data_IF_097282288278
#
_entry.id   IF_097282288278
#
_cell.length_a   1.000
_cell.length_b   1.000
_cell.length_c   1.000
_cell.angle_alpha   90.00
_cell.angle_beta   90.00
_cell.angle_gamma   90.00
#
_symmetry.space_group_name_H-M   'P 1'
#
loop_
_entity.id
_entity.type
_entity.pdbx_description
1 polymer ?
#
# COMPACT_ATOMS: atom_id res chain seq x y z
N UNK A 1 -22.12 25.28 2.91
CA UNK A 1 -22.02 24.03 1.92
C UNK A 1 -20.72 24.18 1.15
N UNK A 2 -19.99 23.20 2.10
CA UNK A 2 -18.67 22.79 1.59
C UNK A 2 -18.61 22.12 -0.10
N UNK A 3 -18.08 22.81 -0.48
CA UNK A 3 -18.15 21.58 -1.94
C UNK A 3 -16.80 20.19 -1.07
N UNK A 4 -18.00 19.16 -1.34
CA UNK A 4 -17.35 17.93 -1.08
C UNK A 4 -15.87 17.53 -1.84
N UNK A 5 -14.74 17.47 -1.48
CA UNK A 5 -13.71 17.22 -2.39
C UNK A 5 -14.11 15.91 -3.20
N UNK A 6 -14.01 15.82 -4.26
CA UNK A 6 -14.30 14.46 -5.20
C UNK A 6 -13.70 13.81 -5.19
N UNK A 7 -13.27 12.92 -4.49
CA UNK A 7 -12.32 11.68 -4.47
C UNK A 7 -11.54 10.92 -5.64
N UNK A 8 -10.33 11.14 -6.02
CA UNK A 8 -10.07 10.59 -6.76
C UNK A 8 -10.30 8.91 -7.23
N UNK A 9 -10.46 7.95 -8.15
CA UNK A 9 -11.29 7.38 -7.98
C UNK A 9 -10.31 5.70 -8.13
N UNK A 10 -8.62 6.14 -8.06
CA UNK A 10 -7.44 5.29 -7.51
C UNK A 10 -6.74 5.78 -6.37
N UNK A 11 -6.30 5.29 -5.70
CA UNK A 11 -5.35 5.44 -4.48
C UNK A 11 -4.28 4.78 -4.35
N UNK A 12 -3.04 5.43 -4.16
CA UNK A 12 -1.92 4.78 -3.52
C UNK A 12 -1.80 5.08 -2.39
N UNK A 13 -1.35 3.91 -1.53
CA UNK A 13 -1.18 4.38 0.15
C UNK A 13 0.06 3.34 0.69
N UNK A 14 0.87 4.34 1.00
CA UNK A 14 2.31 3.95 1.06
C UNK A 14 2.22 3.46 2.70
N UNK A 15 2.77 2.08 2.82
CA UNK A 15 2.72 2.12 4.80
C UNK A 15 3.96 2.11 4.94
N UNK A 16 4.16 2.50 6.24
CA UNK A 16 5.27 2.49 7.26
C UNK A 16 6.16 3.50 8.20
N UNK A 17 6.65 3.72 8.57
CA UNK A 17 7.29 4.32 9.52
C UNK A 17 9.09 5.03 9.08
N UNK A 18 8.88 6.21 8.88
CA UNK A 18 10.28 6.97 8.09
C UNK A 18 11.42 7.31 9.01
N UNK A 19 11.10 7.14 10.48
CA UNK A 19 12.14 7.10 11.50
C UNK A 19 12.43 5.73 11.45
N UNK A 20 12.50 4.56 11.50
CA UNK A 20 12.31 2.97 11.26
C UNK A 20 13.49 2.49 10.64
N UNK A 21 13.96 2.79 9.75
CA UNK A 21 14.75 2.44 8.70
C UNK A 21 14.05 1.86 7.29
N UNK A 22 14.13 0.58 7.04
CA UNK A 22 13.67 0.14 6.25
C UNK A 22 12.01 0.06 6.16
N UNK A 23 11.74 -0.11 7.60
CA UNK A 23 9.77 -0.35 7.38
C UNK A 23 9.35 1.43 7.10
N UNK A 24 10.11 2.15 6.58
CA UNK A 24 9.77 3.31 6.02
C UNK A 24 9.53 3.15 4.56
N UNK A 25 10.13 1.96 3.88
CA UNK A 25 10.38 1.69 2.15
C UNK A 25 8.83 2.10 1.40
N UNK A 26 7.69 2.05 2.14
CA UNK A 26 6.62 2.25 1.37
C UNK A 26 6.20 3.85 1.25
N UNK A 27 6.46 4.62 2.52
CA UNK A 27 6.04 5.92 2.51
C UNK A 27 7.14 6.84 1.79
N UNK A 28 8.77 6.28 1.59
CA UNK A 28 9.36 6.88 0.38
C UNK A 28 9.40 6.59 -0.90
N UNK A 29 8.27 5.15 -0.97
CA UNK A 29 7.51 4.57 -2.51
C UNK A 29 6.39 6.21 -2.79
N UNK A 30 5.89 6.33 -1.84
CA UNK A 30 4.57 6.97 -1.75
C UNK A 30 4.89 8.32 -2.23
N UNK A 31 6.23 8.88 -1.68
CA UNK A 31 6.47 10.58 -1.50
C UNK A 31 6.88 10.63 -3.30
N UNK A 32 7.79 9.37 -3.96
CA UNK A 32 7.93 9.54 -5.20
C UNK A 32 6.72 9.55 -5.94
N UNK A 33 6.15 8.66 -6.03
CA UNK A 33 4.82 8.45 -6.80
C UNK A 33 3.69 9.41 -6.60
N UNK A 34 3.58 10.47 -5.63
CA UNK A 34 3.15 11.65 -5.93
C UNK A 34 3.71 12.91 -6.15
N UNK A 35 5.29 13.11 -6.36
CA UNK A 35 5.91 13.49 -7.37
C UNK A 35 5.33 13.34 -8.78
N UNK A 36 5.77 12.16 -9.22
CA UNK A 36 5.27 11.52 -10.62
C UNK A 36 4.11 11.45 -10.86
N UNK A 37 2.68 11.43 -10.09
CA UNK A 37 1.65 11.49 -10.23
C UNK A 37 0.97 12.53 -10.65
N UNK A 38 1.68 13.78 -9.70
CA UNK A 38 0.94 14.91 -9.60
C UNK A 38 -0.31 15.64 -10.34
N UNK A 39 -0.03 15.39 -11.57
CA UNK A 39 -0.81 15.75 -12.93
C UNK A 39 -1.96 14.82 -13.40
N UNK A 40 -2.00 13.81 -12.73
CA UNK A 40 -3.03 13.06 -12.96
C UNK A 40 -4.62 12.92 -11.33
N UNK A 41 -5.51 13.71 -12.21
CA UNK A 41 -6.69 13.83 -11.07
C UNK A 41 -7.14 12.49 -10.43
N UNK A 42 -7.32 11.34 -11.14
CA UNK A 42 -7.96 10.26 -10.84
C UNK A 42 -6.63 9.24 -9.83
N UNK A 43 -5.88 9.98 -9.36
CA UNK A 43 -5.07 9.54 -8.63
C UNK A 43 -4.60 10.08 -7.12
N UNK A 44 -4.68 9.78 -6.08
CA UNK A 44 -4.38 10.06 -4.76
C UNK A 44 -3.54 9.65 -4.18
N UNK A 45 -2.32 9.97 -3.68
CA UNK A 45 -1.44 9.19 -2.83
C UNK A 45 -1.21 9.75 -1.63
N UNK A 46 -1.38 8.98 -1.00
CA UNK A 46 -1.38 9.16 0.80
C UNK A 46 -0.28 8.10 1.29
N UNK A 47 0.45 8.46 2.26
CA UNK A 47 1.23 8.03 3.01
C UNK A 47 0.55 8.00 4.39
N UNK A 48 0.70 6.63 5.02
CA UNK A 48 -0.32 6.11 5.77
C UNK A 48 0.43 5.40 7.19
N UNK A 49 0.83 5.44 8.26
CA UNK A 49 2.11 5.23 9.45
C UNK A 49 1.26 4.21 10.13
N UNK A 50 0.19 3.66 9.68
CA UNK A 50 -0.75 3.17 10.81
C UNK A 50 -1.76 1.81 9.18
N UNK A 51 -1.68 0.50 9.56
CA UNK A 51 -2.90 -0.29 8.59
C UNK A 51 -4.33 0.26 9.40
N UNK A 52 -5.02 -0.76 9.26
CA UNK A 52 -5.97 -1.15 9.99
C UNK A 52 -7.75 -0.31 9.49
N UNK A 53 -8.02 0.37 10.87
CA UNK A 53 -9.50 0.86 10.55
C UNK A 53 -9.16 2.52 9.59
N UNK A 54 -7.18 2.89 9.53
CA UNK A 54 -7.74 4.95 9.30
C UNK A 54 -6.85 3.94 7.85
N UNK A 55 -6.55 2.36 7.29
CA UNK A 55 -6.43 2.43 5.97
C UNK A 55 -7.91 2.16 5.45
N UNK A 56 -8.72 1.84 6.20
CA UNK A 56 -10.60 1.15 5.86
C UNK A 56 -10.82 2.54 5.26
N UNK A 57 -10.88 3.79 6.02
CA UNK A 57 -10.99 5.04 5.52
C UNK A 57 -10.63 5.54 4.16
N UNK A 58 -9.67 4.99 4.27
CA UNK A 58 -8.63 5.93 3.29
C UNK A 58 -9.14 4.91 1.78
N UNK A 59 -9.40 3.65 1.71
CA UNK A 59 -10.34 2.93 0.81
C UNK A 59 -11.32 3.30 0.86
N UNK A 60 -12.07 3.87 1.23
CA UNK A 60 -13.56 4.01 0.88
C UNK A 60 -13.61 4.90 0.03
N UNK A 61 -14.14 4.36 -0.71
CA UNK A 61 -15.58 4.90 -2.10
C UNK A 61 -14.37 4.96 -3.29
N UNK A 62 -13.03 4.53 -2.97
CA UNK A 62 -12.32 4.41 -4.13
C UNK A 62 -12.64 3.06 -4.93
N UNK A 63 -12.27 3.33 -6.34
CA UNK A 63 -12.52 1.78 -7.46
C UNK A 63 -11.17 1.15 -7.32
N UNK A 64 -9.77 1.77 -7.20
CA UNK A 64 -9.07 0.76 -7.29
C UNK A 64 -7.81 1.37 -6.13
N UNK A 65 -6.99 0.57 -5.22
CA UNK A 65 -5.86 0.58 -4.39
C UNK A 65 -4.67 -0.02 -4.81
N UNK A 66 -3.70 0.74 -4.78
CA UNK A 66 -2.15 0.45 -4.68
C UNK A 66 -1.97 0.22 -3.30
N UNK A 67 -1.30 -0.68 -2.47
CA UNK A 67 -0.86 -0.73 -1.03
C UNK A 67 0.86 -1.02 -1.23
N UNK A 68 1.56 -0.53 -0.83
CA UNK A 68 3.34 -0.76 -0.92
C UNK A 68 3.30 -0.53 0.91
N UNK A 69 3.60 -1.87 1.67
CA UNK A 69 4.16 -2.34 3.14
C UNK A 69 5.70 -2.74 2.56
N UNK A 70 6.32 -2.56 4.26
CA UNK A 70 7.59 -3.27 4.61
C UNK A 70 7.30 -4.90 5.14
N UNK A 71 7.97 -6.03 4.68
CA UNK A 71 8.06 -6.96 4.80
C UNK A 71 9.34 -7.33 5.83
N UNK A 72 8.85 -8.08 6.71
CA UNK A 72 9.90 -8.62 7.43
C UNK A 72 9.61 -10.33 7.82
N UNK A 73 9.69 -11.13 6.71
CA UNK A 73 9.31 -12.44 6.57
C UNK A 73 10.53 -13.07 7.07
N UNK A 74 11.54 -12.94 6.28
CA UNK A 74 12.67 -13.53 6.32
C UNK A 74 12.78 -15.02 5.30
N UNK A 75 11.74 -14.83 4.75
CA UNK A 75 11.19 -15.85 3.27
C UNK A 75 12.50 -15.53 2.06
N UNK A 76 12.02 -14.05 1.77
CA UNK A 76 13.05 -12.98 0.85
C UNK A 76 14.17 -12.44 0.78
N UNK A 77 15.39 -12.74 0.21
CA UNK A 77 15.96 -11.39 0.31
C UNK A 77 15.65 -10.48 0.33
N UNK A 78 16.46 -9.15 1.20
CA UNK A 78 16.36 -7.98 1.29
C UNK A 78 16.20 -7.10 0.41
N UNK A 79 15.33 -6.57 0.09
CA UNK A 79 14.81 -5.64 -1.22
C UNK A 79 14.25 -6.93 -2.35
N UNK A 80 14.23 -7.75 -1.78
CA UNK A 80 12.76 -8.18 -3.02
C UNK A 80 11.56 -7.50 -3.00
N UNK A 81 11.16 -7.41 -4.14
CA UNK A 81 9.97 -6.54 -4.10
C UNK A 81 8.66 -8.18 -3.89
N UNK A 82 7.69 -7.98 -3.45
CA UNK A 82 6.83 -9.39 -3.34
C UNK A 82 5.29 -8.61 -3.90
N UNK A 83 4.69 -9.38 -4.62
CA UNK A 83 3.37 -9.62 -4.77
C UNK A 83 2.09 -9.87 -3.42
N UNK A 84 1.84 -8.98 -2.84
CA UNK A 84 0.64 -9.97 -1.89
C UNK A 84 -0.81 -10.28 -2.39
N UNK A 85 -1.06 -11.33 -2.01
CA UNK A 85 -2.74 -11.72 -2.32
C UNK A 85 -2.94 -11.05 -0.80
N UNK A 86 -4.55 -10.88 -0.94
CA UNK A 86 -5.43 -10.43 0.29
C UNK A 86 -5.62 -11.57 1.12
N UNK A 87 -5.24 -12.66 1.18
CA UNK A 87 -5.28 -13.60 1.82
C UNK A 87 -3.87 -13.89 3.15
N UNK A 88 -2.43 -13.63 2.57
CA UNK A 88 -1.47 -13.37 2.99
C UNK A 88 -0.85 -12.59 3.11
N UNK A 89 -0.68 -11.99 4.43
CA UNK A 89 0.44 -10.67 5.28
C UNK A 89 1.07 -11.40 5.67
N UNK A 90 1.79 -12.28 5.71
CA UNK A 90 2.55 -13.12 6.70
C UNK A 90 4.47 -12.35 6.54
N UNK A 91 4.35 -11.74 7.80
CA UNK A 91 5.78 -10.49 7.39
C UNK A 91 5.54 -9.17 7.05
N UNK A 92 4.13 -9.44 6.61
CA UNK A 92 3.74 -7.70 6.33
C UNK A 92 3.81 -7.16 7.71
N UNK A 93 4.44 -5.44 7.78
CA UNK A 93 4.44 -4.62 9.21
C UNK A 93 3.28 -4.51 10.11
N UNK A 94 2.79 -3.53 8.46
CA UNK A 94 1.53 -2.72 8.71
C UNK A 94 0.09 -3.63 8.67
N UNK A 95 0.33 -4.15 7.76
CA UNK A 95 -1.17 -4.73 7.46
C UNK A 95 -1.63 -5.94 8.63
N UNK A 96 -0.67 -6.54 9.20
CA UNK A 96 -0.65 -7.49 10.35
C UNK A 96 -0.71 -7.28 11.49
N UNK A 97 -1.15 -5.86 11.81
CA UNK A 97 -0.65 -5.05 13.07
C UNK A 97 -1.11 -5.90 14.28
N UNK A 98 -0.58 -6.06 15.43
CA UNK A 98 -1.35 -6.41 16.91
C UNK A 98 -1.98 -5.70 17.34
N UNK A 99 -2.28 -4.22 16.96
CA UNK A 99 -2.92 -3.31 18.33
C UNK A 99 -4.05 -2.87 17.44
N UNK A 100 -4.34 -3.42 16.08
CA UNK A 100 -5.20 -2.97 15.43
C UNK A 100 -6.27 -3.97 14.86
N UNK A 101 -7.36 -3.91 13.97
CA UNK A 101 -8.08 -4.81 13.23
C UNK A 101 -7.28 -5.50 11.78
N UNK A 102 -7.04 -6.57 11.88
CA UNK A 102 -5.85 -7.08 10.13
C UNK A 102 -6.77 -6.54 8.97
N UNK A 103 -5.70 -6.02 8.14
CA UNK A 103 -6.51 -5.91 7.02
C UNK A 103 -7.28 -6.88 6.06
N UNK A 104 -7.68 -8.62 6.45
CA UNK A 104 -8.75 -8.86 5.84
C UNK A 104 -9.98 -8.64 6.89
N UNK A 105 -10.00 -8.47 7.76
CA UNK A 105 -10.99 -8.08 8.91
C UNK A 105 -11.82 -6.84 9.04
N UNK A 106 -10.60 -5.82 8.38
CA UNK A 106 -11.17 -4.10 8.08
C UNK A 106 -11.66 -4.47 7.07
N UNK A 107 -11.07 -4.94 5.74
CA UNK A 107 -12.19 -5.09 4.94
C UNK A 107 -13.34 -5.42 4.81
N UNK A 108 -13.10 -7.15 5.23
CA UNK A 108 -14.66 -7.38 5.97
C UNK A 108 -15.60 -6.60 6.70
N UNK A 109 -15.11 -5.69 7.47
CA UNK A 109 -15.71 -5.12 8.28
C UNK A 109 -16.25 -3.92 7.53
N UNK A 110 -15.56 -3.06 7.14
CA UNK A 110 -15.98 -2.20 5.58
C UNK A 110 -17.40 -2.76 5.45
N UNK A 111 -17.17 -3.79 4.38
CA UNK A 111 -18.47 -4.77 3.70
C UNK A 111 -19.57 -4.56 4.38
N UNK A 112 -19.60 -4.97 5.50
CA UNK A 112 -20.54 -5.22 6.75
C UNK A 112 -21.51 -4.01 6.89
N UNK A 113 -20.49 -2.79 7.06
CA UNK A 113 -20.99 -1.73 7.00
C UNK A 113 -21.96 -0.83 5.74
N UNK A 114 -21.67 -1.50 4.88
CA UNK A 114 -22.05 -1.27 3.59
C UNK A 114 -21.09 -0.90 2.57
N UNK A 115 -20.11 -0.21 3.09
CA UNK A 115 -18.80 0.92 2.84
C UNK A 115 -18.45 0.35 1.14
N UNK A 116 -18.44 0.93 0.28
CA UNK A 116 -18.13 1.10 -0.87
C UNK A 116 -16.36 0.47 -1.12
N UNK A 117 -15.98 -0.28 -1.19
CA UNK A 117 -14.57 -0.67 -0.94
C UNK A 117 -14.01 -0.99 -2.41
N UNK A 118 -12.56 -0.48 -2.67
CA UNK A 118 -12.18 -0.78 -3.89
C UNK A 118 -12.31 -2.52 -4.45
N UNK A 119 -13.10 -2.51 -5.79
CA UNK A 119 -13.05 -3.42 -6.22
C UNK A 119 -11.52 -4.36 -7.15
N UNK A 120 -10.78 -3.20 -6.95
CA UNK A 120 -9.22 -4.20 -7.02
C UNK A 120 -8.33 -3.62 -6.55
N UNK A 121 -8.07 -4.50 -5.50
CA UNK A 121 -6.84 -4.08 -4.82
C UNK A 121 -5.38 -4.80 -4.78
N UNK A 122 -4.23 -4.33 -5.18
CA UNK A 122 -3.24 -4.54 -5.71
C UNK A 122 -1.96 -4.16 -3.91
N UNK A 123 -1.34 -5.31 -3.92
CA UNK A 123 -0.18 -5.22 -2.74
C UNK A 123 1.24 -5.55 -3.36
N UNK A 124 1.77 -4.47 -2.33
CA UNK A 124 3.48 -5.17 -3.38
C UNK A 124 3.99 -4.64 -1.51
N UNK A 125 4.66 -5.93 -0.80
CA UNK A 125 5.74 -5.74 -0.06
C UNK A 125 7.38 -5.66 -0.40
N UNK A 126 7.68 -4.71 0.33
CA UNK A 126 9.32 -5.14 0.21
C UNK A 126 10.01 -5.35 1.10
N UNK A 127 11.03 -6.60 1.09
CA UNK A 127 11.39 -7.41 2.29
C UNK A 127 12.81 -7.23 2.53
N UNK A 128 13.03 -6.33 4.31
CA UNK A 128 13.68 -5.23 4.96
C UNK A 128 14.67 -6.37 4.89
N UNK A 129 16.25 -5.46 4.81
CA UNK A 129 17.07 -5.87 5.81
C UNK A 129 17.22 -5.53 6.81
N UNK A 130 17.22 -4.09 7.33
CA UNK A 130 16.87 -3.74 9.02
C UNK A 130 15.20 -2.87 9.37
N UNK A 131 14.27 -3.55 9.70
CA UNK A 131 13.13 -2.20 10.02
C UNK A 131 12.95 -1.85 11.61
N UNK A 132 14.10 -2.38 12.76
CA UNK A 132 14.07 -1.84 14.35
C UNK A 132 15.00 -0.61 13.63
N UNK A 133 15.71 -0.03 12.95
CA UNK A 133 16.66 0.82 13.77
C UNK A 133 16.08 1.66 13.49
N UNK A 134 16.46 2.64 14.43
CA UNK A 134 16.06 4.12 14.69
C UNK A 134 16.70 5.16 13.33
N UNK A 135 16.28 5.31 12.45
CA UNK A 135 17.27 5.91 10.82
C UNK A 135 16.18 6.48 9.97
N UNK A 136 16.31 7.15 9.22
CA UNK A 136 15.72 7.70 8.49
C UNK A 136 16.00 7.21 7.02
N UNK A 137 17.17 6.30 6.56
CA UNK A 137 18.08 6.05 5.90
C UNK A 137 17.13 4.45 5.99
N UNK A 138 17.12 4.14 4.40
CA UNK A 138 17.29 2.79 3.63
C UNK A 138 18.51 2.12 3.45
N UNK A 139 18.06 0.73 3.96
CA UNK A 139 19.54 0.33 3.47
C UNK A 139 19.56 0.12 1.91
N UNK A 140 20.79 -0.28 1.03
CA UNK A 140 20.76 0.04 -0.29
C UNK A 140 19.96 -1.02 -1.11
N UNK A 141 19.67 -2.31 -0.62
CA UNK A 141 18.73 -3.05 -1.36
C UNK A 141 17.20 -2.88 -1.37
N UNK A 142 16.65 -1.91 -0.32
CA UNK A 142 15.87 -1.59 -0.20
C UNK A 142 15.07 -0.38 -0.70
N UNK A 143 16.50 0.55 -0.68
CA UNK A 143 15.98 1.74 -1.39
C UNK A 143 16.32 1.50 -2.84
N UNK A 144 17.03 0.57 -3.59
CA UNK A 144 16.77 -0.06 -5.28
C UNK A 144 15.37 -0.60 -4.87
N UNK A 145 14.81 -1.51 -4.26
CA UNK A 145 13.28 -1.95 -4.32
C UNK A 145 12.16 -0.64 -4.37
N UNK A 146 12.39 0.32 -3.75
CA UNK A 146 11.87 1.29 -3.75
C UNK A 146 11.47 1.78 -5.10
N UNK A 147 12.60 1.95 -6.21
CA UNK A 147 12.25 1.83 -7.61
C UNK A 147 11.70 1.36 -8.31
N UNK A 148 11.74 0.37 -8.11
CA UNK A 148 11.19 -0.94 -8.95
C UNK A 148 9.82 -1.01 -8.46
N UNK A 149 9.30 -1.13 -7.34
CA UNK A 149 7.85 -1.10 -6.58
C UNK A 149 7.14 0.36 -7.42
N UNK A 150 7.29 1.54 -7.35
CA UNK A 150 7.00 2.43 -8.02
C UNK A 150 6.31 2.44 -9.56
N UNK A 151 8.01 1.89 -10.46
CA UNK A 151 7.75 1.62 -11.43
C UNK A 151 6.50 0.71 -11.44
N UNK A 152 6.13 -0.60 -11.07
CA UNK A 152 5.25 -1.29 -10.67
C UNK A 152 3.82 -1.43 -10.57
N UNK A 153 3.52 -0.19 -9.66
CA UNK A 153 2.64 0.57 -9.02
C UNK A 153 2.12 1.54 -10.14
N UNK A 154 3.21 2.28 -10.81
CA UNK A 154 2.47 3.43 -11.98
C UNK A 154 2.32 2.80 -12.70
N UNK A 155 2.31 1.72 -13.26
CA UNK A 155 2.11 0.87 -14.95
C UNK A 155 1.19 0.32 -13.89
N UNK A 156 0.52 -0.54 -13.20
CA UNK A 156 -0.94 -0.88 -12.44
C UNK A 156 -1.78 -0.31 -12.58
N UNK A 157 -1.67 1.23 -12.47
CA UNK A 157 -2.53 2.90 -12.27
C UNK A 157 -2.65 3.03 -13.66
N UNK A 158 -1.91 2.99 -14.74
CA UNK A 158 -1.94 3.40 -15.82
C UNK A 158 -3.11 2.29 -17.02
N UNK A 159 -2.18 1.27 -16.16
CA UNK A 159 -3.51 0.08 -17.05
C UNK A 159 -5.05 -0.22 -17.20
N UNK A 160 -5.88 1.05 -17.18
CA UNK A 160 -7.23 1.03 -16.88
C UNK A 160 -8.00 0.33 -17.66
N UNK A 161 -7.53 -0.75 -18.13
CA UNK A 161 -8.17 -1.99 -18.77
C UNK A 161 -8.40 -3.03 -18.53
N UNK A 162 -7.42 -3.50 -17.44
CA UNK A 162 -6.67 -4.87 -17.27
C UNK A 162 -8.32 -5.35 -16.77
N UNK A 163 -7.95 -6.88 -17.67
CA UNK A 163 -9.08 -7.87 -16.89
C UNK A 163 -9.60 -7.14 -15.97
N UNK A 164 -10.63 -7.67 -15.29
CA UNK A 164 -11.24 -7.75 -14.02
C UNK A 164 -10.83 -8.88 -13.13
N UNK A 165 -10.15 -8.73 -12.03
CA UNK A 165 -9.65 -10.17 -11.29
C UNK A 165 -10.70 -11.25 -11.27
N UNK A 166 -10.08 -11.98 -11.96
CA UNK A 166 -10.85 -13.23 -12.08
C UNK A 166 -11.48 -13.84 -10.89
N UNK A 167 -12.93 -13.94 -11.12
CA UNK A 167 -13.76 -13.96 -10.02
C UNK A 167 -13.75 -15.98 -10.24
N UNK A 168 -13.05 -16.25 -8.99
CA UNK A 168 -13.25 -17.94 -8.84
C UNK A 168 -14.39 -17.87 -8.27
N UNK A 169 -15.65 -18.65 -9.22
CA UNK A 169 -16.85 -19.36 -8.79
C UNK A 169 -16.57 -20.57 -7.75
#
# INVERSE_FOLDING_TARGET
LGAGTVLAPAVVVGLGNEIAGDDGAGIHAARILEDELADDPEIDVVALPWGGLALLEVLRDRRRAALIDCLVSGEHPAGSVVRLEESDFRGSVRLNSFHDISFPAAIALGRELGWRLPDEIAIWGIEAAEADVFTEALTAPVAAAVHEVVHAVARFLRNRDGPPPNRME
#
